data_IF_769922892782
#
_entry.id   IF_769922892782
#
_cell.length_a   1.000
_cell.length_b   1.000
_cell.length_c   1.000
_cell.angle_alpha   90.00
_cell.angle_beta   90.00
_cell.angle_gamma   90.00
#
_symmetry.space_group_name_H-M   'P 1'
#
loop_
_entity.id
_entity.type
_entity.pdbx_description
1 polymer ?
#
# COMPACT_ATOMS: atom_id res chain seq x y z
N UNK A 1 38.26 12.95 -33.64
CA UNK A 1 38.86 11.43 -32.73
C UNK A 1 37.52 11.54 -32.02
N UNK A 2 36.64 10.61 -32.35
CA UNK A 2 35.29 10.31 -31.60
C UNK A 2 36.11 9.28 -30.34
N UNK A 3 35.82 9.46 -29.07
CA UNK A 3 35.83 8.51 -28.17
C UNK A 3 34.33 8.01 -27.92
N UNK A 4 34.29 6.78 -27.94
CA UNK A 4 32.93 5.74 -27.34
C UNK A 4 33.16 5.98 -26.04
N UNK A 5 32.34 6.28 -25.38
CA UNK A 5 32.20 5.92 -23.73
C UNK A 5 31.61 4.48 -23.81
N UNK A 6 32.15 3.37 -23.22
CA UNK A 6 31.54 2.19 -23.23
C UNK A 6 30.82 1.91 -22.05
N UNK A 7 29.92 2.03 -21.59
CA UNK A 7 28.84 1.70 -20.57
C UNK A 7 29.27 0.93 -19.96
N UNK A 8 29.92 -0.01 -18.83
CA UNK A 8 30.33 -1.28 -18.48
C UNK A 8 28.60 -1.31 -17.41
N UNK A 9 28.53 -2.15 -17.93
CA UNK A 9 27.39 -2.84 -17.19
C UNK A 9 27.62 -3.88 -15.58
N UNK A 10 27.83 -3.00 -14.52
CA UNK A 10 28.49 -4.33 -13.57
C UNK A 10 26.81 -5.40 -13.15
N UNK A 11 27.31 -6.31 -13.33
CA UNK A 11 26.54 -6.97 -12.89
C UNK A 11 27.13 -7.28 -11.67
N UNK A 12 26.57 -6.94 -10.33
CA UNK A 12 26.63 -7.56 -9.06
C UNK A 12 25.99 -9.24 -8.85
N UNK A 13 26.72 -9.96 -9.09
CA UNK A 13 26.69 -11.61 -8.63
C UNK A 13 27.37 -11.50 -7.20
N UNK A 14 26.15 -11.05 -6.22
CA UNK A 14 26.07 -11.21 -4.89
C UNK A 14 26.37 -12.95 -4.25
N UNK A 15 27.82 -13.01 -4.03
CA UNK A 15 28.16 -14.35 -3.43
C UNK A 15 27.61 -14.43 -2.01
N UNK A 16 26.20 -15.09 -1.92
CA UNK A 16 25.92 -15.61 -0.47
C UNK A 16 27.07 -16.04 0.18
N UNK A 17 27.22 -15.51 1.20
CA UNK A 17 27.86 -16.04 2.41
C UNK A 17 26.98 -16.54 3.41
N UNK A 18 26.45 -17.77 3.46
CA UNK A 18 25.11 -17.42 3.90
C UNK A 18 25.80 -17.96 5.76
N UNK A 19 25.68 -16.92 6.19
CA UNK A 19 25.43 -16.29 7.95
C UNK A 19 24.18 -16.64 8.54
N UNK A 20 23.87 -18.18 9.17
CA UNK A 20 22.97 -18.62 9.88
C UNK A 20 23.11 -17.68 11.01
N UNK A 21 22.29 -16.32 10.82
CA UNK A 21 21.48 -16.09 11.82
C UNK A 21 20.09 -16.54 12.06
N UNK A 22 20.20 -17.05 13.51
CA UNK A 22 18.67 -17.92 13.77
C UNK A 22 17.62 -16.70 14.01
N UNK A 23 17.26 -17.16 12.88
CA UNK A 23 15.45 -16.35 13.29
C UNK A 23 14.80 -17.54 13.87
N UNK A 24 13.84 -17.41 14.77
CA UNK A 24 13.40 -18.28 15.78
C UNK A 24 12.29 -18.82 14.98
N UNK A 25 12.05 -19.71 14.89
CA UNK A 25 11.61 -20.65 13.96
C UNK A 25 9.83 -20.65 14.57
N UNK A 26 9.11 -19.49 13.31
CA UNK A 26 7.92 -19.38 13.87
C UNK A 26 7.44 -20.86 13.32
N UNK A 27 6.38 -21.21 14.60
CA UNK A 27 5.64 -22.60 14.21
C UNK A 27 5.15 -23.01 13.22
N UNK A 28 5.38 -23.16 12.25
CA UNK A 28 4.64 -23.28 10.99
C UNK A 28 3.89 -24.02 11.62
N UNK A 29 2.48 -23.13 11.34
CA UNK A 29 1.22 -23.30 11.70
C UNK A 29 0.39 -24.15 10.28
N UNK A 30 -0.45 -25.32 10.53
CA UNK A 30 -1.16 -26.28 9.01
C UNK A 30 -1.48 -24.99 8.24
N UNK A 31 -0.86 -25.53 7.27
CA UNK A 31 -1.46 -24.66 5.87
C UNK A 31 -3.22 -25.20 5.97
N UNK A 32 -3.94 -24.30 6.71
CA UNK A 32 -5.70 -24.69 6.48
C UNK A 32 -6.51 -24.29 7.30
N UNK A 33 -5.83 -23.20 8.19
CA UNK A 33 -6.65 -22.75 9.58
C UNK A 33 -6.67 -21.42 9.06
N UNK A 34 -7.78 -20.57 9.11
CA UNK A 34 -8.24 -19.59 8.78
C UNK A 34 -7.29 -18.68 9.89
N UNK A 35 -6.71 -17.45 9.42
CA UNK A 35 -6.42 -16.05 10.34
C UNK A 35 -7.19 -15.01 11.14
N UNK A 36 -8.27 -15.00 10.04
CA UNK A 36 -9.16 -14.07 10.42
C UNK A 36 -10.22 -14.88 11.30
N UNK A 37 -10.26 -16.29 10.68
CA UNK A 37 -11.34 -17.07 11.77
C UNK A 37 -10.71 -16.83 13.41
N UNK A 38 -9.62 -16.64 13.46
CA UNK A 38 -8.85 -17.18 14.91
C UNK A 38 -9.43 -15.83 15.88
N UNK A 39 -9.70 -14.40 15.42
CA UNK A 39 -9.51 -13.04 15.49
C UNK A 39 -11.01 -12.53 15.76
N UNK A 40 -11.72 -13.43 16.68
CA UNK A 40 -12.83 -13.58 16.80
C UNK A 40 -13.64 -11.37 17.10
N UNK A 41 -12.90 -10.81 17.89
CA UNK A 41 -13.13 -9.32 18.39
C UNK A 41 -12.50 -8.47 17.22
N UNK A 42 -14.08 -7.73 16.83
CA UNK A 42 -13.86 -6.69 15.85
C UNK A 42 -14.16 -5.53 17.03
N UNK A 43 -13.29 -4.82 17.08
CA UNK A 43 -13.08 -3.03 17.84
C UNK A 43 -12.72 -2.17 17.34
N UNK A 44 -13.32 -0.92 17.46
CA UNK A 44 -12.88 0.13 16.94
C UNK A 44 -11.71 0.85 18.46
N UNK A 45 -10.67 1.05 17.75
CA UNK A 45 -9.45 1.68 18.65
C UNK A 45 -9.56 3.22 19.17
N UNK A 46 -9.58 3.69 17.70
CA UNK A 46 -9.48 4.89 18.11
C UNK A 46 -10.09 5.64 16.34
N UNK A 47 -10.41 7.44 16.41
CA UNK A 47 -10.48 8.08 15.54
C UNK A 47 -8.84 8.04 14.87
N UNK A 48 -8.62 8.52 13.34
CA UNK A 48 -7.68 8.68 12.81
C UNK A 48 -7.36 10.46 12.31
N UNK A 49 -8.74 11.23 12.70
CA UNK A 49 -8.71 12.51 12.54
C UNK A 49 -8.03 13.53 13.21
N UNK A 50 -6.80 13.90 12.83
CA UNK A 50 -5.94 14.75 13.97
C UNK A 50 -6.32 15.87 14.31
N UNK A 51 -5.95 17.18 14.81
CA UNK A 51 -6.07 18.37 15.18
C UNK A 51 -6.78 19.26 14.05
N UNK A 52 -5.78 19.25 12.97
CA UNK A 52 -6.35 19.84 11.33
C UNK A 52 -7.20 19.46 10.67
N UNK A 53 -8.05 18.39 10.89
CA UNK A 53 -9.20 17.82 10.83
C UNK A 53 -9.02 16.71 9.60
N UNK A 54 -8.11 16.36 8.77
CA UNK A 54 -7.72 15.66 7.84
C UNK A 54 -8.67 14.16 8.52
N UNK A 55 -9.01 13.59 6.80
CA UNK A 55 -10.38 12.49 7.42
C UNK A 55 -10.02 11.90 6.12
N UNK A 56 -10.97 10.55 6.34
CA UNK A 56 -10.49 9.46 4.82
C UNK A 56 -9.03 8.64 4.97
N UNK A 57 -9.01 7.89 6.78
CA UNK A 57 -7.42 6.78 6.45
C UNK A 57 -7.68 6.11 5.14
N UNK A 58 -6.42 5.72 4.47
CA UNK A 58 -6.26 5.01 3.61
C UNK A 58 -4.95 4.38 3.84
N UNK A 59 -3.44 4.50 4.23
CA UNK A 59 -2.79 3.93 4.61
C UNK A 59 -2.53 3.32 6.09
N UNK A 60 -2.38 2.16 5.77
CA UNK A 60 -1.99 1.47 7.49
C UNK A 60 -0.70 0.40 7.19
N UNK A 61 -0.19 1.10 7.91
CA UNK A 61 1.42 -0.02 8.09
C UNK A 61 2.14 -0.11 9.91
N UNK A 62 2.35 -1.07 10.18
CA UNK A 62 3.00 -1.45 11.81
C UNK A 62 4.42 -0.62 11.82
N UNK A 63 4.48 -0.43 12.62
CA UNK A 63 5.95 0.52 12.98
C UNK A 63 7.06 -1.07 13.24
N UNK A 64 8.23 -1.44 12.38
CA UNK A 64 9.12 -2.46 12.11
C UNK A 64 9.93 -2.35 13.26
N UNK A 65 10.38 -1.10 13.90
CA UNK A 65 11.29 -0.38 15.17
C UNK A 65 11.27 0.36 15.32
N UNK A 66 11.35 0.65 16.85
CA UNK A 66 11.63 2.02 16.95
C UNK A 66 12.73 2.69 16.90
N UNK A 67 12.72 3.96 15.92
CA UNK A 67 13.76 5.14 15.29
C UNK A 67 13.32 6.26 15.89
N UNK A 68 14.24 7.09 16.40
CA UNK A 68 13.21 8.74 16.78
C UNK A 68 12.15 8.83 16.94
N UNK A 69 11.16 9.17 16.95
CA UNK A 69 9.19 9.21 17.20
C UNK A 69 8.98 7.96 16.60
N UNK A 70 9.28 7.26 15.98
CA UNK A 70 8.82 5.96 15.56
C UNK A 70 8.67 5.13 16.81
N UNK A 71 7.55 4.26 17.40
CA UNK A 71 7.31 3.15 18.17
C UNK A 71 7.40 2.07 17.50
N UNK A 72 8.52 1.13 17.87
CA UNK A 72 7.84 -0.92 17.28
C UNK A 72 6.55 -1.37 17.64
N UNK A 73 5.94 -1.20 16.98
CA UNK A 73 4.26 -2.28 17.00
C UNK A 73 3.26 -0.99 17.16
N UNK A 74 3.59 0.45 17.02
CA UNK A 74 2.46 1.53 16.43
C UNK A 74 2.33 1.04 15.27
N UNK A 75 1.04 1.88 15.13
CA UNK A 75 0.24 1.64 13.62
C UNK A 75 0.56 3.29 12.68
N UNK A 76 0.82 3.47 11.69
CA UNK A 76 0.94 4.42 10.85
C UNK A 76 -0.38 4.40 10.11
N UNK A 77 -1.22 5.45 10.25
CA UNK A 77 -2.00 5.86 8.80
C UNK A 77 -2.21 6.98 8.57
N UNK A 78 -1.92 6.84 6.96
CA UNK A 78 -2.22 8.33 6.33
C UNK A 78 -3.93 8.81 6.00
N UNK A 79 -4.14 10.09 6.20
CA UNK A 79 -5.31 10.77 5.70
C UNK A 79 -5.12 10.80 4.42
N UNK A 80 -6.31 10.56 3.45
CA UNK A 80 -6.11 11.24 2.31
C UNK A 80 -7.18 12.35 2.17
N UNK A 81 -8.23 12.76 2.57
CA UNK A 81 -8.74 14.06 2.45
C UNK A 81 -8.21 15.19 3.51
N UNK A 82 -8.53 16.62 3.03
CA UNK A 82 -8.48 17.44 4.20
C UNK A 82 -9.75 17.30 5.07
N UNK A 83 -9.90 18.27 6.02
CA UNK A 83 -10.94 18.46 6.61
C UNK A 83 -12.04 19.10 6.29
N UNK A 84 -13.15 18.50 6.68
CA UNK A 84 -14.56 18.77 6.41
C UNK A 84 -14.94 19.92 6.50
N UNK A 85 -15.93 20.70 5.26
CA UNK A 85 -16.42 21.78 5.37
C UNK A 85 -17.69 22.06 4.39
N UNK A 86 -18.37 22.93 4.71
CA UNK A 86 -20.10 22.53 4.56
C UNK A 86 -20.54 22.34 3.00
N UNK A 87 -19.09 22.60 2.18
CA UNK A 87 -19.29 22.61 0.77
C UNK A 87 -18.75 20.74 0.41
N UNK A 88 -17.94 20.37 1.47
CA UNK A 88 -17.09 18.56 1.17
C UNK A 88 -17.45 18.14 2.73
N UNK A 89 -18.71 17.87 3.47
CA UNK A 89 -18.86 17.31 4.76
C UNK A 89 -17.79 16.13 4.74
N UNK A 90 -17.49 15.35 3.59
CA UNK A 90 -16.50 14.14 3.92
C UNK A 90 -15.03 14.65 3.64
N UNK A 91 -14.75 15.94 3.58
CA UNK A 91 -13.50 16.71 3.03
C UNK A 91 -13.63 16.52 1.51
N UNK A 92 -12.17 16.89 0.80
CA UNK A 92 -11.87 16.73 -0.57
C UNK A 92 -10.76 15.74 -0.71
N UNK A 93 -11.20 14.87 -1.87
CA UNK A 93 -10.07 14.13 -1.89
C UNK A 93 -8.94 14.27 -2.34
N UNK A 94 -7.72 13.27 -2.02
CA UNK A 94 -6.20 13.78 -2.62
C UNK A 94 -5.77 15.23 -1.99
N UNK A 95 -6.22 15.96 -0.65
CA UNK A 95 -5.65 16.52 -0.23
C UNK A 95 -5.39 16.80 1.67
N UNK A 96 -5.51 15.38 1.73
CA UNK A 96 -5.21 15.11 3.07
C UNK A 96 -3.68 15.18 3.35
N UNK A 97 -3.37 15.74 4.33
CA UNK A 97 -1.54 15.90 4.53
C UNK A 97 -0.80 15.59 5.84
N UNK A 98 -1.81 14.45 6.76
CA UNK A 98 -1.07 13.96 8.07
C UNK A 98 -1.11 12.65 8.10
N UNK A 99 -0.11 11.91 8.66
CA UNK A 99 0.28 10.68 9.00
C UNK A 99 -0.16 10.68 10.73
N UNK A 100 -0.34 10.29 11.24
CA UNK A 100 -1.31 9.74 12.50
C UNK A 100 -0.50 8.39 12.79
N UNK A 101 0.56 8.24 14.27
CA UNK A 101 0.76 7.30 14.54
C UNK A 101 0.02 6.92 15.70
N UNK A 102 -0.39 5.28 16.13
CA UNK A 102 -1.21 4.91 16.95
C UNK A 102 -0.99 3.72 17.70
N UNK A 103 -1.06 3.72 18.90
CA UNK A 103 -0.53 2.18 19.81
C UNK A 103 -1.44 1.73 19.83
N UNK A 104 -1.21 0.25 20.30
CA UNK A 104 -1.84 -0.43 20.36
C UNK A 104 -2.99 -0.73 21.18
N UNK A 105 -2.82 0.91 22.22
CA UNK A 105 -3.58 0.92 23.55
C UNK A 105 -4.39 2.26 22.94
N UNK A 106 -4.42 2.64 21.82
CA UNK A 106 -5.70 3.69 21.29
C UNK A 106 -4.49 5.09 21.28
N UNK A 107 -4.06 5.23 21.68
CA UNK A 107 -3.10 6.74 21.73
C UNK A 107 -2.71 7.09 20.03
N UNK A 108 -3.47 7.78 20.16
CA UNK A 108 -3.38 8.74 19.22
C UNK A 108 -2.13 9.71 19.04
N UNK A 109 -1.12 9.96 18.84
CA UNK A 109 -0.07 11.18 18.35
C UNK A 109 0.44 11.46 16.86
N UNK A 110 -0.30 12.93 16.47
CA UNK A 110 0.78 13.30 14.86
C UNK A 110 2.16 12.56 14.89
N UNK A 111 2.46 11.79 14.29
CA UNK A 111 3.42 11.55 13.12
C UNK A 111 3.86 12.99 12.27
N UNK A 112 3.69 12.98 11.36
CA UNK A 112 3.81 14.08 10.64
C UNK A 112 2.65 14.78 9.68
N UNK A 113 3.09 16.32 9.38
CA UNK A 113 2.06 16.85 8.77
C UNK A 113 3.19 17.08 7.37
N UNK A 114 2.94 17.25 5.80
CA UNK A 114 3.21 16.72 5.06
C UNK A 114 2.66 18.01 4.35
N UNK A 115 3.77 19.50 4.29
CA UNK A 115 3.01 20.66 3.94
C UNK A 115 2.85 20.47 2.11
N UNK A 116 1.61 21.43 2.24
CA UNK A 116 1.06 22.13 0.25
C UNK A 116 -0.07 21.06 0.11
N UNK A 117 -0.64 20.78 -1.23
CA UNK A 117 -1.84 19.96 -1.20
C UNK A 117 -0.95 18.16 -1.75
N UNK A 118 -1.26 17.21 -1.08
CA UNK A 118 -0.56 15.91 -1.01
C UNK A 118 -1.17 14.42 -1.49
N UNK A 119 -2.55 14.33 -0.41
CA UNK A 119 -3.35 13.86 -0.61
C UNK A 119 -2.84 12.23 -0.77
N UNK A 120 -2.32 11.98 0.86
CA UNK A 120 -1.71 10.60 1.34
C UNK A 120 -2.35 10.11 0.95
N UNK A 121 -1.71 8.41 0.34
CA UNK A 121 -2.38 7.47 -0.15
C UNK A 121 -2.45 6.09 0.84
N UNK A 122 -2.90 5.08 -0.20
CA UNK A 122 -2.79 4.08 1.06
C UNK A 122 -1.12 3.23 0.57
N UNK A 123 -0.35 3.90 -0.10
CA UNK A 123 1.18 3.69 -0.08
C UNK A 123 2.03 4.21 1.26
N UNK A 124 1.86 3.05 2.16
CA UNK A 124 2.30 4.11 3.32
C UNK A 124 3.51 2.96 4.30
N UNK A 125 4.79 3.04 3.86
CA UNK A 125 6.36 2.20 4.72
C UNK A 125 6.98 2.49 4.92
N UNK A 126 7.10 2.49 6.65
CA UNK A 126 7.76 2.61 7.69
C UNK A 126 9.10 1.13 7.04
N UNK A 127 10.19 1.84 6.72
CA UNK A 127 11.97 1.16 7.32
C UNK A 127 12.11 0.76 8.05
N UNK A 128 12.81 -0.28 8.54
CA UNK A 128 13.63 -0.59 10.13
C UNK A 128 14.61 0.47 10.06
N UNK A 129 15.30 0.99 9.09
CA UNK A 129 16.10 1.89 9.19
C UNK A 129 15.43 3.55 9.68
N UNK A 130 14.11 3.56 9.85
CA UNK A 130 13.20 4.88 10.47
C UNK A 130 12.77 5.81 9.30
N UNK A 131 13.36 5.33 8.26
CA UNK A 131 12.47 6.20 6.85
C UNK A 131 11.09 6.07 6.78
N UNK A 132 10.34 6.89 6.60
CA UNK A 132 8.73 6.49 6.50
C UNK A 132 8.74 7.04 4.53
N UNK A 133 8.57 5.97 3.85
CA UNK A 133 7.81 6.45 2.26
C UNK A 133 6.08 6.02 2.36
N UNK A 134 5.39 7.53 1.85
CA UNK A 134 4.05 7.97 1.31
C UNK A 134 3.83 8.09 0.13
N UNK A 135 2.76 7.90 -0.24
CA UNK A 135 2.53 8.27 -1.47
C UNK A 135 1.39 8.85 -1.69
N UNK A 136 1.63 9.86 -2.56
CA UNK A 136 0.77 11.20 -2.74
C UNK A 136 0.14 11.17 -4.21
N UNK A 137 -1.30 11.41 -4.20
CA UNK A 137 -1.92 11.61 -5.31
C UNK A 137 -3.26 13.03 -4.94
N UNK A 138 -2.28 13.84 -5.25
CA UNK A 138 -3.09 15.24 -5.57
C UNK A 138 -4.07 15.93 -6.47
N UNK A 139 -4.96 16.59 -5.58
CA UNK A 139 -6.06 16.90 -6.89
C UNK A 139 -6.30 18.39 -6.41
N UNK A 140 -6.85 19.44 -7.06
CA UNK A 140 -7.30 21.03 -6.43
C UNK A 140 -8.30 20.89 -6.05
N UNK A 141 -9.13 19.97 -6.42
CA UNK A 141 -11.09 20.58 -5.77
C UNK A 141 -11.70 19.01 -5.21
N UNK A 142 -10.88 18.51 -4.96
CA UNK A 142 -10.96 16.93 -4.58
C UNK A 142 -11.89 16.17 -5.91
N UNK A 143 -12.11 16.39 -6.90
CA UNK A 143 -12.34 15.43 -8.29
C UNK A 143 -11.38 15.05 -8.81
N UNK A 144 -11.75 14.09 -9.82
CA UNK A 144 -10.64 13.00 -10.73
C UNK A 144 -10.41 14.26 -12.15
N UNK A 145 -11.01 15.11 -12.64
CA UNK A 145 -10.76 15.77 -13.25
C UNK A 145 -9.32 16.77 -13.29
N UNK A 146 -9.72 17.36 -11.41
CA UNK A 146 -8.19 17.62 -11.40
C UNK A 146 -7.09 17.26 -10.73
N UNK A 147 -7.13 15.76 -10.88
CA UNK A 147 -6.06 15.04 -10.65
C UNK A 147 -4.73 15.20 -10.98
N UNK A 148 -3.63 15.02 -10.61
CA UNK A 148 -2.15 15.80 -10.87
C UNK A 148 -0.99 14.62 -10.34
N UNK A 149 -0.16 14.16 -11.69
CA UNK A 149 1.08 13.32 -11.09
C UNK A 149 1.48 13.18 -9.90
N UNK A 150 1.28 12.17 -9.13
CA UNK A 150 1.75 12.46 -7.70
C UNK A 150 3.11 12.13 -7.86
N UNK A 151 3.63 11.33 -6.42
CA UNK A 151 4.83 11.33 -6.17
C UNK A 151 4.90 10.60 -4.42
N UNK A 152 6.64 10.25 -4.59
CA UNK A 152 6.40 9.12 -3.59
C UNK A 152 7.51 10.33 -2.07
N UNK A 153 6.67 10.79 -1.01
CA UNK A 153 6.94 11.63 0.03
C UNK A 153 7.89 10.54 0.98
N UNK A 154 8.89 11.25 1.00
CA UNK A 154 10.38 10.43 2.05
C UNK A 154 10.39 11.07 3.33
N UNK A 155 10.09 10.51 4.12
CA UNK A 155 10.20 11.61 5.68
C UNK A 155 11.00 10.95 6.77
N UNK A 156 11.84 11.23 7.23
CA UNK A 156 12.75 10.60 8.31
C UNK A 156 12.12 10.27 9.49
N UNK A 157 12.79 9.53 10.48
CA UNK A 157 12.05 8.97 12.03
C UNK A 157 11.25 10.09 12.26
N UNK A 158 11.76 11.56 12.75
CA UNK A 158 10.76 12.29 13.06
C UNK A 158 9.85 12.94 12.62
N UNK A 159 9.60 12.17 11.48
CA UNK A 159 8.01 13.11 10.44
C UNK A 159 8.16 13.79 9.74
N UNK A 160 9.79 14.39 9.42
CA UNK A 160 9.75 15.51 8.25
C UNK A 160 10.07 15.21 7.42
N UNK A 161 9.89 15.84 6.77
CA UNK A 161 9.55 15.67 4.61
C UNK A 161 11.23 15.72 4.12
N UNK A 162 11.92 14.75 3.90
CA UNK A 162 13.55 14.82 3.60
C UNK A 162 13.26 14.87 1.87
N UNK A 163 12.81 14.31 1.55
CA UNK A 163 12.35 13.96 -0.48
C UNK A 163 11.47 13.95 -0.91
N UNK A 164 11.09 14.41 -1.68
CA UNK A 164 9.54 13.85 -3.07
C UNK A 164 10.32 13.15 -4.00
N UNK A 165 10.01 11.99 -4.40
CA UNK A 165 10.60 11.01 -5.46
C UNK A 165 8.85 11.52 -6.47
N UNK A 166 9.85 12.14 -7.90
CA UNK A 166 8.94 12.63 -9.01
C UNK A 166 9.61 11.71 -9.87
N UNK A 167 8.54 11.47 -11.10
CA UNK A 167 9.11 10.48 -12.22
C UNK A 167 9.43 9.24 -11.67
N UNK A 168 10.80 8.58 -12.19
CA UNK A 168 11.31 7.45 -11.94
C UNK A 168 10.09 6.03 -12.07
N UNK A 169 8.86 6.61 -13.17
CA UNK A 169 7.63 5.77 -13.42
C UNK A 169 6.57 5.74 -12.30
N UNK A 170 6.66 6.80 -11.72
CA UNK A 170 5.56 7.20 -10.24
C UNK A 170 4.77 7.94 -11.11
N UNK A 171 3.23 7.90 -11.40
CA UNK A 171 2.84 8.73 -11.33
C UNK A 171 1.42 8.93 -10.57
N UNK A 172 0.64 7.48 -10.16
CA UNK A 172 -0.35 7.77 -9.48
C UNK A 172 -0.02 6.95 -8.39
N UNK A 173 0.65 6.92 -7.81
CA UNK A 173 1.36 6.12 -6.23
C UNK A 173 -0.05 5.70 -5.12
N UNK A 174 -0.84 4.79 -5.56
CA UNK A 174 -1.74 4.09 -5.01
C UNK A 174 -1.68 3.28 -3.50
N UNK A 175 -0.97 2.06 -3.60
CA UNK A 175 -0.43 1.61 -2.67
C UNK A 175 1.22 1.14 -2.97
N UNK A 176 2.24 0.61 -1.71
CA UNK A 176 3.10 0.19 -2.00
C UNK A 176 3.82 -0.90 -0.62
N UNK A 177 4.61 -1.70 -1.11
CA UNK A 177 4.89 -2.69 -0.37
C UNK A 177 6.29 -2.69 -0.52
N UNK A 178 7.32 -3.33 0.35
CA UNK A 178 9.12 -3.26 0.44
C UNK A 178 9.35 -4.55 1.04
N UNK A 179 10.66 -4.74 0.06
CA UNK A 179 11.88 -5.94 0.47
C UNK A 179 13.02 -4.81 1.39
N UNK A 180 12.97 -5.05 3.09
CA UNK A 180 13.70 -3.86 3.94
C UNK A 180 14.80 -5.15 3.74
N UNK A 181 16.02 -4.57 3.19
CA UNK A 181 17.33 -5.43 3.37
C UNK A 181 18.22 -4.40 4.11
N UNK A 182 17.95 -3.79 5.14
CA UNK A 182 18.76 -2.78 5.94
C UNK A 182 19.32 -1.73 5.31
N UNK A 183 20.43 -2.22 4.50
CA UNK A 183 21.51 -0.90 3.38
C UNK A 183 21.05 -0.59 1.91
N UNK A 184 19.60 -1.67 1.91
CA UNK A 184 18.74 -1.17 0.64
C UNK A 184 17.40 -1.14 0.65
N UNK A 185 16.39 -1.04 0.10
CA UNK A 185 15.26 -1.37 -0.18
C UNK A 185 14.64 -1.45 -1.29
N UNK A 186 13.67 -2.67 -1.47
CA UNK A 186 12.87 -2.72 -3.17
C UNK A 186 11.49 -2.34 -3.02
N UNK A 187 11.55 -1.06 -3.29
CA UNK A 187 10.27 -0.75 -2.67
C UNK A 187 8.72 -0.55 -4.17
N UNK A 188 7.93 -1.48 -3.89
CA UNK A 188 7.18 -2.01 -5.14
C UNK A 188 6.10 -1.12 -5.12
N UNK A 189 5.33 -0.18 -5.95
CA UNK A 189 4.29 1.12 -6.10
C UNK A 189 3.42 0.76 -7.32
N UNK A 190 2.33 0.69 -7.09
CA UNK A 190 0.97 0.42 -7.75
C UNK A 190 0.77 2.11 -8.26
N UNK A 191 0.65 2.16 -9.80
CA UNK A 191 0.22 3.34 -10.54
C UNK A 191 -0.90 3.13 -10.91
N UNK A 192 -2.30 4.14 -10.58
CA UNK A 192 -3.39 4.38 -11.33
C UNK A 192 -3.33 5.36 -11.89
N UNK A 193 -2.67 6.07 -12.87
CA UNK A 193 -2.75 8.03 -13.41
C UNK A 193 -2.46 7.49 -14.73
N UNK A 194 -1.62 6.49 -15.24
CA UNK A 194 -1.13 5.89 -16.52
C UNK A 194 -2.47 5.82 -17.53
N UNK A 195 -2.55 6.53 -18.44
CA UNK A 195 -3.47 6.88 -19.52
C UNK A 195 -4.48 7.17 -18.92
N UNK A 196 -4.84 7.39 -17.96
CA UNK A 196 -5.80 8.74 -17.05
C UNK A 196 -6.05 10.02 -17.64
N UNK A 197 -6.79 10.82 -18.37
CA UNK A 197 -6.94 11.55 -18.72
C UNK A 197 -8.67 12.67 -18.43
N UNK A 198 -8.23 13.52 -18.20
CA UNK A 198 -9.30 14.74 -18.08
C UNK A 198 -10.71 14.09 -17.24
N UNK A 199 -10.66 13.16 -16.15
CA UNK A 199 -11.38 12.48 -15.54
C UNK A 199 -12.37 11.59 -16.24
N UNK A 200 -12.10 11.16 -17.65
CA UNK A 200 -12.67 10.51 -18.23
C UNK A 200 -12.78 9.31 -17.44
N UNK A 201 -14.07 8.51 -17.34
CA UNK A 201 -14.17 7.45 -17.02
C UNK A 201 -14.00 6.14 -17.86
N UNK A 202 -13.68 6.46 -18.50
CA UNK A 202 -13.07 4.92 -19.69
C UNK A 202 -12.10 4.01 -19.01
N UNK A 203 -12.36 2.82 -19.07
CA UNK A 203 -11.20 1.41 -18.78
C UNK A 203 -10.35 1.99 -19.33
N UNK A 204 -8.70 1.83 -19.18
CA UNK A 204 -7.96 1.41 -19.90
C UNK A 204 -7.01 0.46 -19.18
N UNK A 205 -6.13 -0.13 -20.08
CA UNK A 205 -5.08 -1.70 -19.69
C UNK A 205 -3.57 -0.89 -19.21
N UNK A 206 -4.02 0.02 -18.38
CA UNK A 206 -2.59 0.81 -18.40
C UNK A 206 -2.22 1.01 -17.04
N UNK A 207 -2.47 0.26 -15.88
CA UNK A 207 -2.34 0.49 -14.80
C UNK A 207 -1.29 -0.30 -14.25
N UNK A 208 0.06 0.14 -13.95
CA UNK A 208 1.11 -0.74 -13.36
C UNK A 208 1.67 -0.93 -12.20
N UNK A 209 2.76 -1.73 -12.08
CA UNK A 209 3.51 -1.52 -10.75
C UNK A 209 5.12 -1.24 -11.31
N UNK A 210 5.66 -0.59 -10.49
CA UNK A 210 6.92 -0.26 -10.53
C UNK A 210 7.74 -0.58 -9.45
N UNK A 211 9.19 -0.97 -9.29
CA UNK A 211 10.12 -1.06 -8.40
C UNK A 211 11.44 -0.28 -8.27
N UNK A 212 11.09 -0.08 -7.22
CA UNK A 212 12.66 1.42 -7.00
C UNK A 212 13.24 0.43 -6.16
N UNK A 213 14.81 0.14 -6.69
CA UNK A 213 15.52 0.42 -5.87
C UNK A 213 16.74 1.36 -4.99
N UNK A 214 16.42 1.30 -3.60
CA UNK A 214 16.61 2.20 -3.15
C UNK A 214 18.50 2.12 -2.27
N UNK A 215 18.75 2.77 -2.35
CA UNK A 215 20.52 2.70 -1.26
C UNK A 215 20.29 4.06 -0.31
N UNK A 216 20.73 2.99 0.93
CA UNK A 216 20.10 3.57 2.73
C UNK A 216 21.09 3.83 3.30
N UNK A 217 22.43 3.92 2.79
CA UNK A 217 23.38 3.78 3.21
C UNK A 217 24.13 5.19 3.60
N UNK A 218 24.01 6.29 2.67
CA UNK A 218 24.16 7.49 2.57
C UNK A 218 23.68 8.63 3.46
N UNK A 219 22.30 8.04 4.57
CA UNK A 219 21.67 9.04 5.20
C UNK A 219 20.71 9.28 4.67
N UNK A 220 20.44 9.57 3.66
CA UNK A 220 19.26 10.14 2.60
C UNK A 220 18.81 8.47 1.94
N UNK A 221 17.52 8.31 1.90
CA UNK A 221 17.46 7.32 0.34
C UNK A 221 17.65 7.99 -0.61
N UNK A 222 18.02 7.06 -1.49
CA UNK A 222 18.82 7.45 -3.00
C UNK A 222 17.88 6.74 -3.93
N UNK A 223 17.35 6.60 -5.05
CA UNK A 223 16.85 5.65 -6.07
C UNK A 223 18.28 5.25 -6.80
N UNK A 224 18.54 3.91 -7.21
CA UNK A 224 19.41 3.64 -8.02
C UNK A 224 19.09 2.89 -8.91
N UNK A 225 17.44 2.11 -9.47
CA UNK A 225 17.19 1.71 -10.40
C UNK A 225 15.61 1.88 -9.83
N UNK A 226 15.15 2.20 -11.23
CA UNK A 226 13.51 2.10 -11.30
C UNK A 226 13.25 1.10 -12.85
N UNK A 227 12.02 0.33 -12.52
CA UNK A 227 11.54 -0.97 -13.38
C UNK A 227 10.18 -1.09 -13.31
N UNK A 228 9.35 -1.28 -14.00
CA UNK A 228 8.14 -1.61 -14.61
C UNK A 228 8.37 -2.56 -14.39
N UNK A 229 7.74 -3.30 -13.28
CA UNK A 229 7.81 -5.16 -12.81
C UNK A 229 6.24 -5.54 -13.42
N UNK A 230 5.13 -4.98 -13.72
CA UNK A 230 4.13 -5.30 -14.24
C UNK A 230 3.14 -3.97 -14.87
N UNK A 231 2.27 -4.60 -15.77
CA UNK A 231 1.47 -3.87 -16.63
C UNK A 231 0.38 -4.38 -16.94
N UNK A 232 -0.54 -3.74 -17.82
CA UNK A 232 -1.54 -4.84 -18.31
C UNK A 232 -2.87 -4.08 -17.40
N UNK A 233 -2.73 -3.79 -16.29
CA UNK A 233 -4.25 -3.71 -15.21
C UNK A 233 -4.99 -2.95 -16.02
N UNK A 234 -6.15 -2.86 -15.60
CA UNK A 234 -7.35 -2.46 -15.55
C UNK A 234 -7.03 -1.21 -14.69
N UNK A 235 -7.59 0.32 -14.90
CA UNK A 235 -7.50 1.62 -14.86
C UNK A 235 -9.21 2.34 -15.27
N UNK A 236 -9.84 3.30 -14.26
CA UNK A 236 -10.46 4.34 -14.79
C UNK A 236 -10.73 4.85 -13.66
N UNK A 237 -11.18 6.45 -13.77
CA UNK A 237 -11.76 7.03 -12.97
C UNK A 237 -12.68 6.85 -12.37
N UNK A 238 -13.27 7.41 -10.90
CA UNK A 238 -14.37 6.89 -10.16
C UNK A 238 -14.89 8.41 -9.43
N UNK A 239 -16.23 8.87 -9.52
CA UNK A 239 -16.36 9.60 -8.44
C UNK A 239 -16.38 9.86 -7.32
N UNK A 240 -16.59 8.18 -6.58
CA UNK A 240 -16.51 8.22 -5.47
C UNK A 240 -15.16 7.95 -4.53
N UNK A 241 -14.13 7.53 -5.52
CA UNK A 241 -12.57 7.25 -5.44
C UNK A 241 -11.55 7.84 -6.01
N UNK A 242 -12.01 8.72 -7.01
CA UNK A 242 -10.81 9.58 -7.75
C UNK A 242 -10.84 8.51 -9.02
N UNK A 243 -9.73 7.51 -8.46
CA UNK A 243 -9.30 6.71 -9.79
C UNK A 243 -9.42 5.15 -8.80
N UNK A 244 -9.88 4.25 -9.49
CA UNK A 244 -9.92 2.64 -9.20
C UNK A 244 -9.01 1.88 -10.20
N UNK A 245 -8.10 1.37 -10.34
CA UNK A 245 -7.30 0.26 -10.83
C UNK A 245 -6.30 -0.73 -9.87
N UNK A 246 -4.95 -0.75 -10.13
CA UNK A 246 -4.38 -1.50 -9.72
C UNK A 246 -4.16 -1.40 -7.65
N UNK A 247 -4.70 -1.88 -7.05
CA UNK A 247 -4.44 -1.22 -5.61
C UNK A 247 -3.50 -2.15 -4.57
N UNK A 248 -3.62 -2.62 -3.57
CA UNK A 248 -3.33 -3.01 -3.05
C UNK A 248 -1.81 -4.35 -2.74
N UNK A 249 -0.72 -4.10 -2.78
CA UNK A 249 0.65 -5.05 -2.81
C UNK A 249 0.66 -5.75 -1.87
N UNK A 250 1.13 -6.81 -1.98
CA UNK A 250 1.98 -7.87 -0.81
C UNK A 250 3.11 -8.74 -1.73
N UNK A 251 4.13 -8.46 -1.09
CA UNK A 251 5.13 -9.23 -1.40
C UNK A 251 5.38 -10.54 -1.08
N UNK A 252 5.17 -11.89 -1.68
CA UNK A 252 5.64 -13.31 -1.08
C UNK A 252 6.61 -13.85 -0.82
N UNK A 253 7.18 -15.01 -1.13
CA UNK A 253 7.83 -15.93 -1.16
C UNK A 253 8.17 -15.78 -2.20
N UNK A 254 9.21 -16.24 -2.53
CA UNK A 254 10.96 -15.97 -3.62
C UNK A 254 10.45 -14.72 -4.54
N UNK A 255 10.42 -13.97 -3.74
CA UNK A 255 10.11 -12.29 -4.54
C UNK A 255 8.77 -12.66 -5.77
N UNK A 256 7.97 -13.34 -5.24
CA UNK A 256 6.35 -13.14 -6.04
C UNK A 256 5.99 -12.05 -5.50
N UNK A 257 5.04 -11.04 -6.34
CA UNK A 257 4.46 -9.61 -5.93
C UNK A 257 2.78 -10.20 -6.05
N UNK A 258 2.13 -9.89 -5.51
CA UNK A 258 0.42 -9.93 -5.52
C UNK A 258 0.00 -8.90 -5.27
N UNK A 259 -0.78 -8.69 -6.77
CA UNK A 259 -1.79 -7.24 -7.14
C UNK A 259 -3.27 -7.42 -6.90
N UNK A 260 -4.02 -6.37 -5.83
CA UNK A 260 -5.43 -6.45 -6.14
C UNK A 260 -5.66 -5.39 -7.46
N UNK A 261 -6.40 -6.29 -8.04
CA UNK A 261 -6.94 -5.68 -9.27
C UNK A 261 -8.45 -5.39 -9.05
N UNK A 262 -8.56 -4.11 -8.45
CA UNK A 262 -10.08 -3.62 -7.79
C UNK A 262 -10.75 -3.86 -9.40
N UNK A 263 -10.50 -3.43 -10.29
CA UNK A 263 -11.48 -3.41 -11.39
C UNK A 263 -11.89 -4.24 -12.17
N UNK A 264 -11.33 -5.45 -12.16
CA UNK A 264 -11.44 -6.84 -12.24
C UNK A 264 -12.13 -8.11 -11.37
N UNK A 265 -12.29 -7.03 -9.75
CA UNK A 265 -12.41 -7.81 -8.35
C UNK A 265 -11.41 -9.12 -8.85
N UNK A 266 -10.44 -8.90 -8.53
CA UNK A 266 -9.72 -10.19 -9.09
C UNK A 266 -8.07 -10.08 -7.88
N UNK A 267 -7.41 -11.11 -7.51
CA UNK A 267 -5.57 -10.82 -7.34
C UNK A 267 -5.20 -11.23 -8.33
N UNK A 268 -3.96 -10.61 -8.53
CA UNK A 268 -3.01 -10.91 -9.91
C UNK A 268 -1.90 -11.33 -9.32
N UNK A 269 -0.96 -12.09 -9.91
CA UNK A 269 0.94 -12.41 -9.58
C UNK A 269 1.34 -11.78 -10.49
N UNK A 270 2.93 -11.78 -9.96
CA UNK A 270 3.92 -10.88 -10.78
C UNK A 270 5.03 -12.34 -9.96
N UNK A 271 5.56 -13.17 -11.00
CA UNK A 271 6.78 -13.97 -10.66
C UNK A 271 7.84 -13.38 -10.32
N UNK A 272 8.87 -13.85 -9.79
CA UNK A 272 10.04 -12.96 -9.34
C UNK A 272 10.29 -11.39 -9.99
N UNK A 273 9.18 -10.83 -9.32
CA UNK A 273 9.07 -9.13 -8.95
C UNK A 273 10.30 -8.75 -8.60
N UNK A 274 10.83 -9.37 -7.64
CA UNK A 274 12.32 -8.71 -7.05
C UNK A 274 13.08 -8.76 -7.89
N UNK A 275 13.33 -9.15 -9.11
CA UNK A 275 14.48 -9.92 -10.35
C UNK A 275 14.02 -9.41 -11.56
N UNK A 276 13.18 -9.14 -12.03
CA UNK A 276 12.28 -8.54 -13.06
C UNK A 276 13.22 -7.34 -13.66
N UNK A 277 13.88 -7.75 -15.16
CA UNK A 277 14.21 -6.53 -15.66
C UNK A 277 13.17 -5.94 -16.76
N UNK A 278 11.73 -6.39 -17.15
CA UNK A 278 11.06 -5.98 -17.79
C UNK A 278 9.49 -6.79 -16.89
N UNK A 279 8.79 -5.57 -17.47
CA UNK A 279 7.26 -5.76 -16.93
C UNK A 279 6.88 -7.27 -17.43
N UNK A 280 5.97 -7.58 -16.71
CA UNK A 280 5.26 -9.38 -16.83
C UNK A 280 3.70 -8.44 -16.85
N UNK A 281 3.11 -8.99 -18.17
CA UNK A 281 1.51 -8.76 -17.89
C UNK A 281 0.52 -9.11 -16.98
N UNK A 282 0.19 -8.47 -16.19
CA UNK A 282 -0.25 -8.55 -15.04
C UNK A 282 -1.82 -8.48 -15.08
N UNK A 283 -2.46 -7.99 -16.32
CA UNK A 283 -3.58 -8.09 -17.01
C UNK A 283 -4.51 -9.55 -17.81
N UNK A 284 -2.91 -10.59 -18.09
CA UNK A 284 -3.13 -11.29 -18.30
C UNK A 284 -4.12 -12.53 -17.58
N UNK A 285 -4.98 -13.57 -18.20
CA UNK A 285 -5.80 -14.26 -17.43
C UNK A 285 -4.56 -15.45 -16.90
N UNK A 286 -3.19 -15.70 -17.34
CA UNK A 286 -2.48 -16.48 -17.02
C UNK A 286 -1.94 -15.62 -15.15
N UNK A 287 -2.18 -14.41 -14.91
CA UNK A 287 -1.66 -13.91 -13.74
C UNK A 287 -2.70 -14.45 -12.65
N UNK A 288 -3.62 -14.44 -13.06
CA UNK A 288 -4.84 -14.29 -12.00
C UNK A 288 -4.52 -15.78 -10.91
N UNK A 289 -4.93 -15.07 -9.57
CA UNK A 289 -4.74 -15.71 -8.43
C UNK A 289 -6.04 -16.41 -7.96
N UNK A 290 -6.99 -15.41 -8.06
CA UNK A 290 -8.29 -15.73 -7.29
C UNK A 290 -9.06 -14.65 -8.38
N UNK A 291 -10.49 -14.62 -8.49
CA UNK A 291 -11.54 -14.02 -9.38
C UNK A 291 -12.96 -13.98 -9.12
N UNK A 292 -13.48 -13.02 -9.18
CA UNK A 292 -14.83 -12.86 -8.68
C UNK A 292 -15.19 -13.32 -7.40
N UNK A 293 -16.37 -13.67 -7.21
CA UNK A 293 -16.99 -13.93 -5.69
C UNK A 293 -15.92 -14.67 -4.68
N UNK A 294 -16.16 -14.21 -4.01
CA UNK A 294 -16.22 -12.65 -2.64
C UNK A 294 -15.50 -12.32 -2.97
N UNK A 295 -14.50 -11.48 -3.86
CA UNK A 295 -13.64 -10.54 -4.19
C UNK A 295 -14.77 -9.40 -5.03
N UNK A 296 -15.03 -8.28 -4.16
CA UNK A 296 -15.56 -7.10 -4.84
C UNK A 296 -14.77 -5.90 -4.52
N UNK A 297 -14.20 -5.57 -5.65
CA UNK A 297 -13.09 -4.44 -5.62
C UNK A 297 -12.56 -4.90 -4.66
N UNK A 298 -11.48 -5.61 -4.41
CA UNK A 298 -10.25 -5.41 -3.85
C UNK A 298 -9.53 -4.61 -3.61
N UNK A 299 -9.45 -3.84 -2.14
CA UNK A 299 -8.40 -2.55 -2.01
C UNK A 299 -7.28 -3.07 -1.58
N UNK A 300 -6.62 -2.95 -0.07
CA UNK A 300 -5.46 -3.40 0.41
C UNK A 300 -5.48 -4.46 0.42
N UNK A 301 -3.76 -5.17 0.42
CA UNK A 301 -3.51 -6.56 0.49
C UNK A 301 -2.77 -6.88 1.13
N UNK A 302 -2.26 -8.03 1.98
CA UNK A 302 -1.30 -8.21 2.74
C UNK A 302 -1.29 -9.68 2.86
N UNK A 303 -0.02 -10.23 3.33
CA UNK A 303 0.46 -11.57 4.05
C UNK A 303 -0.20 -11.44 5.55
N UNK A 304 -1.15 -12.74 5.73
CA UNK A 304 -1.58 -13.28 7.09
C UNK A 304 0.05 -14.07 7.45
N UNK A 305 -0.21 -14.43 9.07
CA UNK A 305 1.28 -15.21 9.44
C UNK A 305 1.21 -16.46 9.15
N UNK A 306 -0.16 -16.84 8.70
CA UNK A 306 -0.02 -18.35 8.40
C UNK A 306 0.14 -18.42 6.56
N UNK A 307 0.60 -17.40 5.70
CA UNK A 307 0.94 -16.96 4.76
C UNK A 307 -0.15 -17.24 3.72
N UNK A 308 -1.52 -16.77 4.17
CA UNK A 308 -2.55 -16.50 2.87
C UNK A 308 -2.67 -15.08 2.85
N UNK A 309 -2.82 -14.83 1.90
CA UNK A 309 -3.21 -13.12 1.84
C UNK A 309 -4.71 -12.81 2.17
N UNK A 310 -4.79 -11.50 2.64
CA UNK A 310 -5.73 -11.27 3.12
C UNK A 310 -6.21 -9.92 2.23
N UNK A 311 -7.10 -9.94 1.87
CA UNK A 311 -7.55 -8.36 1.28
C UNK A 311 -9.01 -7.79 1.67
N UNK A 312 -9.54 -6.46 1.74
CA UNK A 312 -10.78 -6.20 1.98
C UNK A 312 -11.42 -5.60 0.67
N UNK A 313 -12.61 -5.62 0.76
CA UNK A 313 -13.39 -5.20 -0.69
C UNK A 313 -14.20 -3.90 -0.30
N UNK A 314 -13.51 -2.83 -1.14
CA UNK A 314 -14.50 -1.44 -1.34
C UNK A 314 -15.82 -1.68 -1.44
N UNK A 315 -16.19 -2.91 -2.65
CA UNK A 315 -17.83 -2.99 -2.72
C UNK A 315 -18.53 -3.26 -1.83
N UNK A 316 -18.29 -4.39 -0.59
CA UNK A 316 -19.16 -4.82 0.53
C UNK A 316 -18.59 -4.97 2.00
N UNK A 317 -17.73 -4.20 2.22
CA UNK A 317 -17.16 -3.97 3.41
C UNK A 317 -16.40 -5.25 4.17
N UNK A 318 -16.06 -6.55 3.17
CA UNK A 318 -16.20 -7.88 3.45
C UNK A 318 -14.27 -7.97 3.63
N UNK A 319 -13.62 -8.57 4.14
CA UNK A 319 -12.31 -8.67 4.55
C UNK A 319 -12.09 -10.45 4.13
N UNK A 320 -11.45 -10.48 3.15
CA UNK A 320 -11.23 -12.20 2.27
C UNK A 320 -9.88 -12.58 2.39
N UNK A 321 -10.04 -14.07 2.88
CA UNK A 321 -8.79 -14.91 3.58
C UNK A 321 -8.68 -15.56 2.43
N UNK A 322 -7.63 -15.58 1.48
CA UNK A 322 -6.87 -16.50 0.50
C UNK A 322 -6.17 -17.29 0.20
N UNK A 323 -5.97 -18.27 0.02
CA UNK A 323 -4.55 -19.32 0.50
C UNK A 323 -4.11 -18.60 -1.20
N UNK A 324 -2.36 -19.33 -1.61
CA UNK A 324 -1.65 -18.39 -2.61
C UNK A 324 -1.82 -19.27 -4.00
N UNK A 325 -2.48 -20.48 -3.43
CA UNK A 325 -2.98 -21.23 -4.60
C UNK A 325 -4.59 -20.68 -4.95
N UNK A 326 -5.28 -19.68 -4.65
CA UNK A 326 -6.27 -18.88 -4.82
C UNK A 326 -7.81 -19.40 -4.52
N UNK A 327 -7.72 -20.61 -3.19
CA UNK A 327 -8.81 -20.92 -2.57
C UNK A 327 -9.21 -19.73 -1.31
N UNK A 328 -10.27 -19.42 -1.31
CA UNK A 328 -11.14 -18.41 -0.55
C UNK A 328 -10.67 -19.42 1.00
N UNK A 329 -10.51 -19.11 1.99
CA UNK A 329 -10.19 -20.02 3.29
C UNK A 329 -11.87 -19.44 4.52
N UNK A 330 -11.80 -17.83 4.13
CA UNK A 330 -12.88 -17.50 5.18
C UNK A 330 -13.15 -15.70 4.27
N UNK A 331 -14.20 -15.40 4.89
CA UNK A 331 -15.28 -14.14 4.58
C UNK A 331 -15.71 -13.90 5.62
N UNK A 332 -15.54 -12.60 5.95
CA UNK A 332 -15.52 -11.94 7.25
C UNK A 332 -16.42 -10.38 6.69
N UNK A 333 -17.50 -9.84 7.38
CA UNK A 333 -17.82 -8.57 7.01
C UNK A 333 -17.42 -7.64 8.12
N UNK A 334 -16.59 -6.50 7.73
CA UNK A 334 -16.12 -5.80 9.01
C UNK A 334 -16.74 -4.56 9.23
N UNK A 335 -17.68 -3.70 8.45
CA UNK A 335 -18.85 -3.00 9.05
C UNK A 335 -20.04 -3.27 7.99
N UNK A 336 -21.12 -4.17 8.96
CA UNK A 336 -22.49 -4.31 8.30
C UNK A 336 -23.32 -3.26 8.59
N UNK A 337 -22.90 -2.22 9.28
CA UNK A 337 -23.90 -0.94 9.67
C UNK A 337 -23.73 0.01 8.53
N UNK A 338 -22.59 -0.15 7.12
CA UNK A 338 -22.69 0.62 6.59
C UNK A 338 -22.81 -0.24 4.80
N UNK A 339 -24.10 -0.65 4.24
CA UNK A 339 -24.05 -1.22 2.95
C UNK A 339 -24.71 0.02 1.94
N UNK A 340 -23.85 -0.46 0.89
CA UNK A 340 -23.25 -2.02 0.17
C UNK A 340 -21.77 -1.62 0.57
N UNK A 341 -21.28 -0.73 1.43
CA UNK A 341 -19.81 -0.62 0.85
C UNK A 341 -19.17 0.57 0.71
N UNK A 342 -17.54 0.57 0.89
CA UNK A 342 -16.69 1.76 0.59
C UNK A 342 -16.29 2.47 1.89
N UNK A 343 -16.35 1.95 3.09
CA UNK A 343 -15.64 1.77 4.47
C UNK A 343 -13.99 1.53 4.27
N UNK A 344 -13.55 0.40 3.54
CA UNK A 344 -12.75 -0.57 3.84
C UNK A 344 -11.76 -0.02 2.79
N UNK A 345 -10.15 0.46 3.03
CA UNK A 345 -8.98 0.60 2.48
C UNK A 345 -7.85 -0.04 2.70
N UNK A 346 -6.84 0.32 3.37
CA UNK A 346 -5.69 -0.17 4.38
C UNK A 346 -5.79 -1.51 5.40
N UNK A 347 -4.91 -2.35 5.44
CA UNK A 347 -4.76 -3.21 6.47
C UNK A 347 -3.31 -3.73 6.67
N UNK A 348 -2.97 -3.88 8.09
CA UNK A 348 -2.03 -4.37 8.43
C UNK A 348 -1.90 -5.55 9.17
N UNK A 349 -1.46 -6.80 9.17
CA UNK A 349 -1.76 -8.23 10.06
C UNK A 349 -0.42 -7.69 10.76
N UNK A 350 -0.76 -8.50 11.89
CA UNK A 350 0.46 -9.04 12.66
C UNK A 350 0.20 -10.14 13.69
N UNK A 351 1.08 -10.94 14.29
CA UNK A 351 1.27 -12.04 14.63
C UNK A 351 0.08 -12.68 15.29
N UNK A 352 -1.17 -11.60 15.53
CA UNK A 352 -1.60 -11.90 16.80
C UNK A 352 -3.31 -10.85 16.58
N UNK A 353 -2.88 -10.31 15.48
CA UNK A 353 -4.42 -9.07 15.90
C UNK A 353 -3.79 -8.96 13.99
N UNK A 354 -5.55 -7.64 13.50
CA UNK A 354 -5.13 -7.59 12.05
C UNK A 354 -6.15 -6.02 12.21
N UNK A 355 -5.23 -5.11 12.04
CA UNK A 355 -4.83 -3.73 11.56
C UNK A 355 -6.21 -3.30 10.75
N UNK A 356 -6.61 -2.52 10.92
CA UNK A 356 -7.54 -2.10 9.31
C UNK A 356 -8.23 -0.34 9.68
N UNK A 357 -8.45 0.15 8.41
CA UNK A 357 -9.31 1.68 8.74
C UNK A 357 -10.71 1.43 8.02
N UNK A 358 -11.41 1.96 8.44
CA UNK A 358 -12.69 2.21 8.12
C UNK A 358 -12.55 3.70 8.12
N UNK A 359 -12.81 4.38 6.59
CA UNK A 359 -12.82 5.79 6.50
C UNK A 359 -13.69 6.75 6.64
N UNK A 360 -15.04 5.89 6.41
CA UNK A 360 -16.33 6.08 6.49
C UNK A 360 -16.48 7.24 8.16
N UNK A 361 -16.42 5.91 8.91
CA UNK A 361 -16.07 5.91 10.60
C UNK A 361 -14.79 7.15 10.63
N UNK A 362 -13.89 6.94 9.85
CA UNK A 362 -12.48 8.05 10.58
C UNK A 362 -11.97 6.89 11.43
N UNK A 363 -11.56 5.73 11.48
CA UNK A 363 -11.34 5.21 12.10
C UNK A 363 -10.19 4.26 12.30
N UNK A 364 -9.19 3.50 13.26
CA UNK A 364 -8.15 2.93 13.13
C UNK A 364 -9.13 1.67 13.84
N UNK A 365 -9.24 0.45 12.81
CA UNK A 365 -10.07 -0.52 14.16
C UNK A 365 -8.92 -1.91 14.35
N UNK A 366 -9.51 -3.06 14.79
CA UNK A 366 -8.42 -4.15 14.84
C UNK A 366 -9.41 -5.28 14.98
N UNK A 367 -8.65 -6.30 14.31
CA UNK A 367 -9.28 -7.56 14.67
C UNK A 367 -8.46 -8.45 16.02
N UNK A 368 -9.02 -9.01 16.62
CA UNK A 368 -8.23 -9.69 17.81
C UNK A 368 -8.57 -10.99 18.41
#
# INVERSE_FOLDING_TARGET
MRISVRRAVIVIVGAAASAAVGIPAAVAQPSGSSFIGRLPHNKTLVSTVPRNGDLNPYGVAVVPRSTGRLVAGDVLVSNFNNAATAAAPGGEQGRGSTIVEISPAGHRTLFAHVPGRVGLTTALVPLRSGWVIVGSLPTTDGTSATMRPGALIVLDSTGRVRETITGDGIDGPWDATALDLGPFAEVFVSNVLNGITDGQPAVTMKGDVVRLVLDLRGGMPRVLLSTVVANGLAVHTDPAALVIGPTGLALGPRGTLYVADAVNSRIARVPDAVFRGTAYDAGANAATVAAGAPLNGPLGLAFAPNGHLLTVNGGDNNIVEITRAGTVVATRNLDPADPPGGALFGLAPTAHALYYVNDDANTLNVLR
#
